data_IF_772375231683
#
_entry.id   IF_772375231683
#
_cell.length_a   1.000
_cell.length_b   1.000
_cell.length_c   1.000
_cell.angle_alpha   90.00
_cell.angle_beta   90.00
_cell.angle_gamma   90.00
#
_symmetry.space_group_name_H-M   'P 1'
#
loop_
_entity.id
_entity.type
_entity.pdbx_description
1 polymer ?
#
# COMPACT_ATOMS: atom_id res chain seq x y z
N UNK A 1 -6.82 26.56 5.66
CA UNK A 1 -6.08 26.47 4.56
C UNK A 1 -4.94 24.84 4.07
N UNK A 2 -5.45 24.58 2.92
CA UNK A 2 -4.92 23.39 2.61
C UNK A 2 -3.59 22.95 2.96
N UNK A 3 -3.10 21.95 3.44
CA UNK A 3 -1.54 21.75 3.70
C UNK A 3 -0.81 21.23 2.57
N UNK A 4 -0.33 21.80 1.72
CA UNK A 4 0.05 21.04 0.65
C UNK A 4 1.75 21.84 0.93
N UNK A 5 2.44 20.72 0.55
CA UNK A 5 4.27 20.47 0.59
C UNK A 5 4.47 20.65 -0.46
N UNK A 6 5.63 21.08 -1.06
CA UNK A 6 6.04 20.53 -2.19
C UNK A 6 7.95 20.45 -2.33
N UNK A 7 7.80 19.54 -2.84
CA UNK A 7 9.54 19.09 -3.04
C UNK A 7 9.79 18.98 -4.51
N UNK A 8 11.56 18.97 -4.88
CA UNK A 8 11.63 18.26 -6.33
C UNK A 8 12.35 16.95 -5.99
N UNK A 9 12.13 16.29 -7.43
CA UNK A 9 12.60 14.63 -7.26
C UNK A 9 12.68 14.53 -9.08
N UNK A 10 14.01 14.52 -9.29
CA UNK A 10 14.86 14.44 -10.38
C UNK A 10 14.23 15.32 -11.24
N UNK A 11 13.56 15.25 -12.86
CA UNK A 11 12.95 16.56 -13.46
C UNK A 11 11.90 17.37 -13.49
N UNK A 12 10.84 16.92 -11.96
CA UNK A 12 9.91 16.89 -11.84
C UNK A 12 9.61 17.94 -10.15
N UNK A 13 8.29 18.35 -10.40
CA UNK A 13 8.29 18.50 -8.74
C UNK A 13 6.68 17.87 -8.24
N UNK A 14 7.08 17.49 -7.24
CA UNK A 14 5.60 16.64 -6.66
C UNK A 14 5.32 17.71 -5.29
N UNK A 15 3.77 17.58 -5.22
CA UNK A 15 3.19 18.19 -4.71
C UNK A 15 2.38 17.38 -3.99
N UNK A 16 2.21 17.79 -2.91
CA UNK A 16 1.07 16.77 -1.67
C UNK A 16 0.54 17.13 -1.04
N UNK A 17 -1.03 16.86 -0.80
CA UNK A 17 -1.78 17.79 0.65
C UNK A 17 -1.68 16.84 1.60
N UNK A 18 -1.41 17.02 2.56
CA UNK A 18 -0.73 16.29 4.01
C UNK A 18 -2.41 15.94 4.51
N UNK A 19 -3.68 16.26 4.41
CA UNK A 19 -4.54 16.47 4.67
C UNK A 19 -5.53 15.00 4.28
N UNK A 20 -5.70 15.14 2.83
CA UNK A 20 -6.10 13.74 2.21
C UNK A 20 -5.15 12.91 1.21
N UNK A 21 -4.29 13.02 1.23
CA UNK A 21 -2.59 11.96 0.59
C UNK A 21 -2.76 12.87 -0.86
N UNK A 22 -3.82 13.64 -1.94
CA UNK A 22 -4.02 13.56 -2.98
C UNK A 22 -2.00 14.30 -3.47
N UNK A 23 -1.56 13.24 -4.72
CA UNK A 23 -0.48 13.88 -4.95
C UNK A 23 -0.26 14.40 -6.56
N UNK A 24 0.43 15.51 -6.66
CA UNK A 24 0.24 15.77 -8.32
C UNK A 24 1.71 15.85 -8.68
N UNK A 25 2.10 15.22 -9.50
CA UNK A 25 3.84 15.59 -10.07
C UNK A 25 3.47 16.20 -11.35
N UNK A 26 4.36 17.63 -11.62
CA UNK A 26 4.41 18.05 -12.46
C UNK A 26 6.00 18.21 -13.26
N UNK A 27 6.36 17.93 -14.53
CA UNK A 27 7.63 18.34 -15.21
C UNK A 27 7.26 18.74 -16.45
N UNK A 28 8.07 19.76 -17.56
CA UNK A 28 8.43 20.05 -18.73
C UNK A 28 8.93 19.12 -19.66
N UNK A 29 8.82 18.19 -18.72
CA UNK A 29 9.91 16.80 -19.77
C UNK A 29 8.75 16.24 -20.72
N UNK A 30 8.97 15.47 -21.53
CA UNK A 30 8.01 14.22 -22.19
C UNK A 30 7.69 13.14 -20.88
N UNK A 31 8.93 12.81 -20.07
CA UNK A 31 8.84 12.27 -19.03
C UNK A 31 8.68 12.18 -17.89
N UNK A 32 8.50 11.46 -16.92
CA UNK A 32 9.20 11.63 -15.62
C UNK A 32 10.13 11.25 -15.06
N UNK A 33 11.03 11.64 -14.87
CA UNK A 33 12.29 11.09 -14.61
C UNK A 33 12.57 10.95 -12.85
N UNK A 34 12.42 10.29 -11.80
CA UNK A 34 12.55 10.42 -10.32
C UNK A 34 14.35 9.88 -9.92
N UNK A 35 15.00 10.65 -9.20
CA UNK A 35 16.29 10.93 -8.70
C UNK A 35 16.00 9.79 -7.43
N UNK A 36 15.28 10.00 -6.67
CA UNK A 36 14.50 8.84 -5.30
C UNK A 36 13.12 8.19 -5.59
N UNK A 37 12.73 6.90 -4.66
CA UNK A 37 11.24 6.90 -4.35
C UNK A 37 10.10 7.65 -4.10
N UNK A 38 9.23 7.99 -4.95
CA UNK A 38 8.29 8.87 -4.30
C UNK A 38 7.56 7.89 -3.07
N UNK A 39 7.39 6.47 -3.10
CA UNK A 39 7.28 5.72 -1.98
C UNK A 39 8.02 4.65 -2.27
N UNK A 40 7.58 4.22 -0.63
CA UNK A 40 8.30 3.29 -0.35
C UNK A 40 7.59 2.12 0.43
N UNK A 41 7.41 0.61 0.14
CA UNK A 41 6.29 -0.03 0.78
C UNK A 41 7.33 -1.06 1.85
N UNK A 42 7.17 -0.82 3.01
CA UNK A 42 8.30 -1.37 4.24
C UNK A 42 7.77 -2.72 5.28
N UNK A 43 7.86 -3.47 5.07
CA UNK A 43 7.53 -4.29 6.18
C UNK A 43 8.16 -4.82 6.93
N UNK A 44 7.72 -4.60 7.93
CA UNK A 44 8.53 -4.51 8.94
C UNK A 44 8.13 -5.74 10.55
N UNK A 45 7.41 -6.67 9.85
CA UNK A 45 7.38 -7.91 10.51
C UNK A 45 6.30 -8.96 9.99
N UNK A 46 6.68 -10.26 9.99
CA UNK A 46 6.00 -11.01 9.63
C UNK A 46 5.19 -11.60 10.73
N UNK A 47 4.67 -11.27 11.94
CA UNK A 47 4.00 -11.59 13.06
C UNK A 47 2.41 -11.41 13.06
N UNK A 48 1.74 -12.50 12.97
CA UNK A 48 0.13 -11.77 12.71
C UNK A 48 -0.40 -13.01 13.21
N UNK A 49 -1.27 -13.06 14.10
CA UNK A 49 -2.41 -13.81 14.20
C UNK A 49 -3.52 -14.19 13.34
N UNK A 50 -3.83 -13.19 12.75
CA UNK A 50 -5.25 -13.64 12.03
C UNK A 50 -4.86 -14.80 10.82
N UNK A 51 -3.90 -15.31 10.73
CA UNK A 51 -3.62 -16.38 9.91
C UNK A 51 -4.56 -16.40 8.78
N UNK A 52 -4.69 -14.92 7.86
CA UNK A 52 -5.64 -15.68 6.70
C UNK A 52 -5.27 -16.42 5.85
N UNK A 53 -6.03 -17.32 5.37
CA UNK A 53 -5.88 -18.61 4.23
C UNK A 53 -5.25 -17.64 3.12
N UNK A 54 -5.77 -16.75 2.62
CA UNK A 54 -4.51 -16.17 1.31
C UNK A 54 -3.57 -15.10 1.70
N UNK A 55 -2.97 -15.19 2.73
CA UNK A 55 -1.87 -14.34 2.87
C UNK A 55 -0.76 -14.88 2.64
N UNK A 56 -0.33 -13.77 1.30
CA UNK A 56 0.97 -13.81 0.28
C UNK A 56 2.24 -13.54 1.27
N UNK A 57 1.76 -12.71 2.31
CA UNK A 57 2.90 -12.68 2.93
C UNK A 57 3.40 -14.20 4.12
N UNK A 58 2.74 -14.64 3.98
CA UNK A 58 2.75 -16.14 5.02
C UNK A 58 2.93 -15.76 6.72
N UNK A 59 2.32 -14.50 7.23
CA UNK A 59 2.31 -14.11 8.35
C UNK A 59 1.73 -14.94 9.36
N UNK A 60 2.62 -15.58 10.33
CA UNK A 60 2.60 -16.33 11.43
C UNK A 60 2.24 -15.66 13.01
N UNK A 61 1.59 -16.09 13.90
CA UNK A 61 1.70 -15.48 15.17
C UNK A 61 3.02 -15.52 15.94
N UNK A 62 3.72 -16.56 14.97
CA UNK A 62 5.42 -16.63 15.93
C UNK A 62 6.30 -16.06 15.25
N UNK A 63 6.09 -14.90 13.53
CA UNK A 63 6.83 -14.68 13.57
C UNK A 63 7.56 -13.89 13.97
N UNK A 64 8.64 -12.72 12.84
CA UNK A 64 9.88 -12.19 13.29
C UNK A 64 9.38 -11.01 13.49
N UNK A 65 10.15 -9.81 13.66
CA UNK A 65 10.26 -8.60 13.55
C UNK A 65 11.44 -8.24 12.91
N UNK A 66 11.13 -7.15 12.32
CA UNK A 66 12.19 -6.23 11.56
C UNK A 66 12.86 -5.31 12.57
N UNK A 67 14.55 -5.22 12.58
CA UNK A 67 15.24 -4.13 12.71
C UNK A 67 14.96 -2.56 12.99
N UNK A 68 13.42 -2.10 13.00
CA UNK A 68 13.15 -0.62 12.83
C UNK A 68 13.94 0.75 13.29
N UNK A 69 15.26 0.25 14.02
CA UNK A 69 15.54 1.57 14.30
C UNK A 69 17.14 1.65 14.15
N UNK A 70 17.80 0.68 13.94
CA UNK A 70 19.20 0.40 13.64
C UNK A 70 19.28 0.51 12.20
N UNK A 71 18.77 0.17 11.49
CA UNK A 71 19.14 0.09 9.86
C UNK A 71 19.35 1.31 9.23
N UNK A 72 20.64 1.48 8.90
CA UNK A 72 21.46 3.25 8.04
C UNK A 72 20.53 3.44 7.37
N UNK A 73 19.54 2.87 6.20
CA UNK A 73 19.15 3.66 5.30
C UNK A 73 17.83 4.68 5.52
N UNK A 74 17.21 4.12 6.91
CA UNK A 74 16.28 5.37 7.28
C UNK A 74 16.61 6.61 7.31
N UNK A 75 18.41 7.06 7.83
CA UNK A 75 18.70 7.98 7.78
C UNK A 75 18.56 8.80 6.81
N UNK A 76 18.95 8.27 5.62
CA UNK A 76 18.67 8.42 4.05
C UNK A 76 16.84 8.65 3.52
N UNK A 77 16.45 8.88 4.20
CA UNK A 77 15.16 9.06 3.58
C UNK A 77 15.21 10.23 3.48
N UNK A 78 13.99 11.09 2.37
CA UNK A 78 13.54 11.84 1.96
C UNK A 78 12.53 13.22 2.56
N UNK A 79 12.75 13.80 3.28
CA UNK A 79 11.30 14.56 3.05
C UNK A 79 10.19 14.98 2.74
N UNK A 80 9.01 14.37 2.91
CA UNK A 80 7.79 14.43 2.20
C UNK A 80 7.72 12.94 1.21
N UNK A 81 9.14 12.07 1.30
CA UNK A 81 8.99 10.78 0.96
C UNK A 81 7.85 10.11 1.68
N UNK A 82 6.80 9.22 0.69
CA UNK A 82 6.26 8.23 1.69
C UNK A 82 6.64 7.44 1.95
N UNK A 83 6.17 6.54 2.95
CA UNK A 83 6.49 5.26 3.17
C UNK A 83 4.56 4.22 3.63
N UNK A 84 4.81 3.40 3.15
CA UNK A 84 3.88 2.29 4.05
C UNK A 84 4.39 1.39 4.64
N UNK A 85 3.79 1.01 6.08
CA UNK A 85 4.63 0.27 6.91
C UNK A 85 3.73 -1.20 6.47
N UNK A 86 3.94 -2.25 6.53
CA UNK A 86 2.65 -3.43 6.44
C UNK A 86 3.99 -4.86 6.73
N UNK A 87 3.33 -5.35 6.05
CA UNK A 87 3.89 -7.24 6.78
C UNK A 87 2.56 -8.03 7.43
N UNK A 88 2.97 -8.48 8.77
CA UNK A 88 1.74 -8.90 9.72
C UNK A 88 1.15 -8.20 10.21
N UNK A 89 0.92 -7.96 11.88
CA UNK A 89 0.30 -7.17 12.66
C UNK A 89 1.62 -6.12 12.75
N UNK A 90 1.49 -4.75 12.17
CA UNK A 90 2.21 -3.74 12.32
C UNK A 90 2.65 -3.41 13.84
N UNK A 91 1.04 -3.06 14.95
CA UNK A 91 0.71 -2.79 15.86
C UNK A 91 1.39 -3.55 17.20
N UNK A 92 1.93 -4.80 16.74
CA UNK A 92 2.74 -5.36 17.50
C UNK A 92 3.97 -5.49 17.52
N UNK A 93 5.13 -4.23 16.72
CA UNK A 93 6.00 -3.89 17.15
C UNK A 93 6.33 -3.49 18.31
N UNK A 94 7.33 -3.85 19.02
CA UNK A 94 7.48 -3.17 20.39
C UNK A 94 8.22 -1.71 19.82
N UNK A 95 9.08 -1.18 19.46
CA UNK A 95 9.48 0.05 18.90
C UNK A 95 8.97 0.89 17.98
N UNK A 96 7.34 0.33 17.51
CA UNK A 96 6.61 0.97 17.08
C UNK A 96 6.80 2.50 17.11
N UNK A 97 6.60 2.84 17.76
CA UNK A 97 6.12 4.34 18.32
C UNK A 97 7.41 5.20 18.19
N UNK A 98 8.48 4.72 18.63
CA UNK A 98 9.49 5.25 18.71
C UNK A 98 10.07 5.24 17.14
N UNK A 99 10.08 4.42 16.17
CA UNK A 99 10.45 4.38 14.97
C UNK A 99 9.42 5.39 14.06
N UNK A 100 7.95 5.63 14.25
CA UNK A 100 7.62 6.35 14.16
C UNK A 100 7.94 7.89 14.29
N UNK A 101 7.99 8.23 15.33
CA UNK A 101 8.61 9.81 16.16
C UNK A 101 9.39 9.71 15.42
N UNK A 102 10.58 8.85 15.13
CA UNK A 102 11.68 9.17 14.07
C UNK A 102 11.55 9.59 12.57
N UNK A 103 10.71 8.95 12.04
CA UNK A 103 10.11 9.17 10.95
C UNK A 103 9.27 10.40 10.79
N UNK A 104 7.99 10.68 11.50
CA UNK A 104 8.17 12.25 11.99
C UNK A 104 8.73 13.08 11.80
N UNK A 105 9.88 13.41 12.76
CA UNK A 105 11.18 14.15 12.90
C UNK A 105 11.83 14.31 11.37
N UNK A 106 12.30 13.57 10.47
CA UNK A 106 12.80 13.25 9.62
C UNK A 106 11.84 14.13 8.31
N UNK A 107 10.29 14.46 8.59
CA UNK A 107 9.17 14.68 8.27
C UNK A 107 8.70 13.55 6.97
N UNK A 108 9.15 12.36 6.96
CA UNK A 108 8.20 11.44 6.10
C UNK A 108 7.00 11.04 6.10
N UNK A 109 6.09 10.80 5.37
CA UNK A 109 4.80 10.59 5.49
C UNK A 109 4.69 9.17 5.02
N UNK A 110 4.26 8.80 6.54
CA UNK A 110 4.19 7.40 6.90
C UNK A 110 2.68 7.00 6.82
N UNK A 111 2.48 5.96 5.66
CA UNK A 111 1.06 5.05 6.21
C UNK A 111 1.25 3.94 6.68
N UNK A 112 0.08 3.45 7.30
CA UNK A 112 0.56 2.05 8.21
C UNK A 112 -1.01 0.86 7.05
N UNK A 113 -0.39 -0.66 7.05
CA UNK A 113 -1.32 -1.46 6.69
C UNK A 113 -2.24 -1.82 7.64
N UNK A 114 -3.15 -2.60 7.90
CA UNK A 114 -3.90 -3.25 9.66
C UNK A 114 -4.96 -4.27 8.54
N UNK A 115 -5.44 -5.23 9.72
CA UNK A 115 -5.97 -6.01 9.38
C UNK A 115 -6.92 -5.05 9.85
N UNK A 116 -8.25 -5.76 9.39
CA UNK A 116 -9.73 -4.99 9.66
C UNK A 116 -10.17 -5.79 11.66
N UNK A 117 -9.79 -6.87 12.04
CA UNK A 117 -9.73 -6.40 13.00
C UNK A 117 -8.97 -5.81 14.18
N UNK A 118 -7.11 -6.06 13.03
CA UNK A 118 -6.61 -5.25 14.09
C UNK A 118 -7.07 -3.67 14.32
N UNK A 119 -7.45 -3.24 13.23
CA UNK A 119 -7.69 -1.72 13.06
C UNK A 119 -9.04 -1.53 14.40
N UNK A 120 -10.29 -2.88 14.13
CA UNK A 120 -11.36 -2.35 14.81
C UNK A 120 -10.84 -2.17 15.92
N UNK A 121 -10.04 -3.13 17.16
CA UNK A 121 -9.18 -3.50 18.21
C UNK A 121 -8.85 -2.12 19.07
N UNK A 122 -7.90 -1.43 18.05
CA UNK A 122 -7.22 -0.37 18.23
C UNK A 122 -7.04 0.74 17.67
N UNK A 123 -8.64 1.17 17.57
CA UNK A 123 -9.27 2.35 16.88
C UNK A 123 -8.49 3.73 18.03
N UNK A 124 -8.85 3.71 19.16
CA UNK A 124 -8.24 4.90 20.09
C UNK A 124 -6.66 4.90 19.65
N UNK A 125 -5.85 4.00 19.66
CA UNK A 125 -4.39 4.26 19.17
C UNK A 125 -3.86 4.66 18.21
N UNK A 126 -4.92 4.62 17.11
CA UNK A 126 -4.61 4.96 15.40
C UNK A 126 -5.12 6.22 15.31
N UNK A 127 -6.34 6.47 16.16
CA UNK A 127 -6.53 7.76 16.26
C UNK A 127 -5.62 8.71 16.97
N UNK A 128 -4.56 8.36 17.96
CA UNK A 128 -3.87 9.45 18.97
C UNK A 128 -2.56 9.56 17.95
N UNK A 129 -2.27 8.14 17.01
CA UNK A 129 -1.35 8.17 16.00
C UNK A 129 -1.41 9.24 14.78
N UNK A 130 -2.53 9.50 14.71
CA UNK A 130 -3.07 10.53 13.26
C UNK A 130 -3.08 11.83 14.03
N UNK A 131 -3.92 11.70 15.27
CA UNK A 131 -3.65 13.42 15.57
C UNK A 131 -2.02 14.01 16.06
N UNK A 132 -0.77 12.95 16.22
CA UNK A 132 -0.25 13.38 16.55
C UNK A 132 0.76 13.19 15.25
N UNK A 133 0.17 13.28 14.41
CA UNK A 133 1.21 13.22 12.92
C UNK A 133 2.15 12.18 12.69
N UNK A 134 1.85 11.10 13.46
CA UNK A 134 3.05 10.13 13.26
C UNK A 134 2.74 9.14 11.98
N UNK A 135 1.14 8.81 11.75
CA UNK A 135 1.13 8.61 10.94
C UNK A 135 -0.58 8.80 9.51
N UNK A 136 -0.04 9.33 8.61
CA UNK A 136 -1.04 9.95 8.02
C UNK A 136 -2.48 9.26 7.27
N UNK A 137 -2.12 8.25 6.49
CA UNK A 137 -3.03 7.53 6.09
C UNK A 137 -2.95 5.60 6.74
N UNK A 138 -4.27 5.25 6.42
CA UNK A 138 -4.81 3.66 7.05
C UNK A 138 -5.21 3.26 5.69
N UNK A 139 -4.29 2.12 5.77
CA UNK A 139 -4.79 0.89 4.38
C UNK A 139 -5.35 -0.08 5.49
N UNK A 140 -6.76 -0.29 5.51
CA UNK A 140 -7.40 -1.41 6.58
C UNK A 140 -8.01 -2.44 4.87
N UNK A 141 -7.14 -3.80 4.92
CA UNK A 141 -7.72 -4.67 4.67
C UNK A 141 -8.97 -5.65 5.54
N UNK A 142 -9.88 -5.14 4.30
CA UNK A 142 -11.13 -5.97 4.71
C UNK A 142 -11.72 -7.65 5.12
N UNK A 143 -12.15 -7.66 6.27
CA UNK A 143 -12.68 -9.50 6.02
C UNK A 143 -13.63 -9.36 6.15
N UNK A 144 -14.75 -8.56 6.51
CA UNK A 144 -16.20 -8.42 6.23
C UNK A 144 -16.83 -7.38 6.26
N UNK A 145 -17.65 -6.12 5.44
CA UNK A 145 -18.46 -5.07 5.34
C UNK A 145 -19.34 -5.12 6.62
N UNK A 146 -19.29 -4.44 7.67
CA UNK A 146 -20.43 -4.47 9.01
C UNK A 146 -20.73 -3.01 8.83
N UNK A 147 -21.76 -2.55 9.48
CA UNK A 147 -22.67 -1.10 9.97
C UNK A 147 -21.37 -0.92 10.80
N UNK A 148 -20.49 -1.59 11.56
CA UNK A 148 -19.34 -1.11 12.99
C UNK A 148 -18.73 -0.28 12.12
N UNK A 149 -17.88 -1.43 11.34
CA UNK A 149 -16.75 -1.31 10.45
C UNK A 149 -17.08 0.23 9.99
N UNK A 150 -18.11 0.34 8.97
CA UNK A 150 -18.34 1.78 8.38
C UNK A 150 -18.10 3.06 8.80
N UNK A 151 -18.67 2.53 10.76
CA UNK A 151 -18.62 3.93 11.28
C UNK A 151 -17.23 4.49 12.19
N UNK A 152 -16.49 3.08 12.18
CA UNK A 152 -15.82 3.27 12.55
C UNK A 152 -14.13 4.06 11.83
N UNK A 153 -14.70 3.36 10.39
CA UNK A 153 -13.51 3.79 9.28
C UNK A 153 -13.73 5.02 8.92
N UNK A 154 -14.76 5.74 8.74
CA UNK A 154 -15.67 7.16 8.42
C UNK A 154 -14.66 8.44 9.38
N UNK A 155 -13.94 7.85 10.62
CA UNK A 155 -13.90 8.53 11.55
C UNK A 155 -12.24 9.09 11.37
N UNK A 156 -11.56 8.39 10.12
CA UNK A 156 -10.56 8.61 9.68
C UNK A 156 -10.38 8.53 7.81
N UNK A 157 -10.39 10.21 7.74
CA UNK A 157 -10.49 10.74 6.41
C UNK A 157 -9.23 10.10 5.07
N UNK A 158 -8.11 9.73 5.65
CA UNK A 158 -7.47 9.62 4.88
C UNK A 158 -7.08 7.51 5.33
N UNK A 159 -8.26 7.01 5.83
CA UNK A 159 -8.14 5.61 5.66
C UNK A 159 -8.53 5.14 4.18
N UNK A 160 -8.13 4.09 3.39
CA UNK A 160 -8.46 3.24 2.03
C UNK A 160 -8.66 2.20 2.63
N UNK A 161 -9.81 1.65 2.10
CA UNK A 161 -10.05 0.05 2.87
C UNK A 161 -9.61 -0.76 1.25
N UNK A 162 -8.79 -1.95 1.87
CA UNK A 162 -8.25 -2.79 0.94
C UNK A 162 -8.92 -3.66 0.67
N UNK A 163 -9.13 -4.08 -0.95
CA UNK A 163 -10.08 -5.43 -0.73
C UNK A 163 -9.32 -6.23 -2.23
N UNK A 164 -9.15 -7.61 -2.03
CA UNK A 164 -8.59 -8.05 -2.92
C UNK A 164 -9.85 -8.60 -4.11
N UNK A 165 -8.89 -8.55 -5.43
CA UNK A 165 -10.01 -9.30 -6.64
C UNK A 165 -9.40 -10.63 -6.32
N UNK A 166 -11.09 -10.95 -6.29
CA UNK A 166 -11.07 -12.99 -5.88
C UNK A 166 -11.59 -13.05 -4.74
N UNK A 167 -11.70 -12.17 -3.53
CA UNK A 167 -11.40 -12.59 -2.27
C UNK A 167 -12.93 -11.68 -1.84
N UNK A 168 -12.79 -10.46 -2.34
CA UNK A 168 -14.25 -9.69 -2.22
C UNK A 168 -15.45 -10.04 -2.62
N UNK A 169 -16.71 -9.83 -1.64
CA UNK A 169 -18.12 -10.25 -2.10
C UNK A 169 -18.76 -9.23 -2.65
N UNK A 170 -19.80 -9.87 -3.51
CA UNK A 170 -20.48 -8.63 -3.74
C UNK A 170 -21.29 -7.87 -2.60
N UNK A 171 -21.93 -8.86 -1.66
CA UNK A 171 -22.33 -8.40 -0.72
C UNK A 171 -21.44 -7.47 0.48
N UNK A 172 -20.23 -7.66 0.37
CA UNK A 172 -18.97 -6.55 0.84
C UNK A 172 -19.14 -5.25 0.17
N UNK A 173 -19.51 -5.33 -1.04
CA UNK A 173 -19.22 -3.97 -2.26
C UNK A 173 -20.66 -3.01 -1.69
N UNK A 174 -21.57 -3.75 -2.31
CA UNK A 174 -22.97 -3.55 -1.66
C UNK A 174 -23.05 -3.20 -0.75
N UNK A 175 -22.66 -3.29 0.77
CA UNK A 175 -22.79 -2.13 1.68
C UNK A 175 -21.75 -1.43 1.86
N UNK A 176 -20.58 -1.30 1.72
CA UNK A 176 -19.72 -0.76 1.31
C UNK A 176 -19.94 0.90 0.68
N UNK A 177 -21.20 0.59 -0.60
CA UNK A 177 -21.34 1.30 -1.66
C UNK A 177 -21.70 2.83 -0.97
N UNK A 178 -21.74 4.32 -1.63
CA UNK A 178 -22.83 5.15 -0.82
C UNK A 178 -22.39 5.43 0.23
N UNK A 179 -20.98 5.62 0.91
CA UNK A 179 -20.94 5.90 1.74
C UNK A 179 -19.77 6.66 2.00
N UNK A 180 -19.54 7.46 0.99
CA UNK A 180 -18.38 8.18 0.73
C UNK A 180 -17.02 7.54 1.48
N UNK A 181 -16.72 6.53 0.75
CA UNK A 181 -15.43 5.81 1.13
C UNK A 181 -14.03 5.76 -0.02
N UNK A 182 -13.14 5.19 0.19
CA UNK A 182 -11.97 5.46 -0.36
C UNK A 182 -11.61 3.71 -0.33
N UNK A 183 -12.01 3.16 -1.93
CA UNK A 183 -11.34 1.88 -2.06
C UNK A 183 -10.24 1.52 -2.71
N UNK A 184 -9.63 0.65 -2.14
CA UNK A 184 -7.66 -0.09 -3.32
C UNK A 184 -7.95 -0.97 -3.31
N UNK A 185 -8.37 -1.54 -4.33
CA UNK A 185 -8.94 -2.76 -5.06
C UNK A 185 -7.23 -3.40 -5.81
N UNK A 186 -6.30 -4.58 -4.86
CA UNK A 186 -5.67 -5.35 -5.05
C UNK A 186 -5.64 -6.45 -6.04
N UNK A 187 -4.58 -7.21 -6.95
CA UNK A 187 -4.83 -7.94 -7.15
C UNK A 187 -4.57 -9.30 -6.40
N UNK A 188 -5.19 -10.02 -6.81
CA UNK A 188 -4.85 -11.78 -6.07
C UNK A 188 -3.52 -11.93 -6.64
N UNK A 189 -2.74 -11.78 -5.43
CA UNK A 189 -1.20 -12.40 -5.62
C UNK A 189 -1.24 -14.62 -5.12
N UNK A 190 -0.89 -14.84 -6.08
CA UNK A 190 -0.52 -16.84 -6.20
C UNK A 190 1.37 -16.85 -5.11
N UNK A 191 1.36 -15.89 -4.48
CA UNK A 191 1.95 -16.25 -3.58
C UNK A 191 1.70 -17.23 -1.97
N UNK A 192 2.69 -17.86 -1.29
CA UNK A 192 2.86 -18.66 0.00
C UNK A 192 1.37 -19.45 -0.38
N UNK A 193 0.44 -18.80 0.79
CA UNK A 193 -0.88 -19.41 1.15
C UNK A 193 -1.27 -19.07 0.26
N UNK A 194 -1.31 -18.07 -0.31
CA UNK A 194 -2.64 -17.47 -1.75
C UNK A 194 -2.40 -18.51 -2.80
N UNK A 195 -1.28 -19.14 -2.97
CA UNK A 195 -1.04 -20.00 -3.96
C UNK A 195 -1.44 -21.20 -3.28
N UNK A 196 -1.27 -21.47 -2.12
CA UNK A 196 -2.39 -22.27 -1.51
C UNK A 196 -3.54 -22.65 -1.73
N UNK A 197 -4.04 -21.71 -1.48
CA UNK A 197 -5.99 -21.59 -1.23
C UNK A 197 -6.29 -21.14 -2.70
N UNK A 198 -5.28 -20.70 -3.42
CA UNK A 198 -6.23 -20.78 -4.69
C UNK A 198 -6.01 -22.11 -5.41
N UNK A 199 -5.11 -22.91 -5.04
CA UNK A 199 -5.11 -24.66 -5.68
C UNK A 199 -6.50 -24.52 -4.93
N UNK A 200 -6.95 -24.53 -3.76
CA UNK A 200 -8.04 -24.97 -2.90
C UNK A 200 -9.86 -24.86 -3.52
N UNK A 201 -9.58 -23.40 -3.69
CA UNK A 201 -10.98 -23.16 -4.20
C UNK A 201 -10.85 -21.93 -5.03
N UNK A 202 -10.27 -22.59 -6.41
CA UNK A 202 -9.63 -21.89 -7.71
C UNK A 202 -11.02 -21.34 -8.13
N UNK A 203 -12.00 -22.10 -8.44
CA UNK A 203 -13.58 -21.90 -8.84
C UNK A 203 -14.39 -20.67 -8.69
N UNK A 204 -13.95 -20.63 -6.96
CA UNK A 204 -14.80 -19.62 -6.33
C UNK A 204 -14.12 -18.30 -6.49
N UNK A 205 -12.36 -18.28 -6.09
CA UNK A 205 -11.72 -17.21 -6.62
C UNK A 205 -12.10 -16.44 -8.21
N UNK A 206 -11.95 -17.46 -9.28
CA UNK A 206 -12.08 -17.01 -10.97
C UNK A 206 -13.49 -16.51 -11.18
N UNK A 207 -14.72 -17.09 -10.58
CA UNK A 207 -15.91 -16.42 -10.64
C UNK A 207 -16.13 -15.09 -9.74
N UNK A 208 -15.64 -14.83 -8.57
CA UNK A 208 -15.61 -13.61 -7.68
C UNK A 208 -15.03 -12.53 -8.87
N UNK A 209 -13.51 -12.85 -9.28
CA UNK A 209 -12.70 -11.95 -10.13
C UNK A 209 -13.42 -11.81 -11.16
N UNK A 210 -14.09 -12.66 -12.05
CA UNK A 210 -15.04 -12.40 -13.37
C UNK A 210 -16.17 -11.23 -12.78
N UNK A 211 -16.93 -11.66 -11.77
CA UNK A 211 -18.24 -10.69 -11.50
C UNK A 211 -17.45 -9.37 -11.12
N UNK A 212 -16.06 -9.46 -10.69
CA UNK A 212 -15.38 -8.01 -9.99
C UNK A 212 -15.33 -7.35 -11.47
N UNK A 213 -14.73 -7.70 -12.02
CA UNK A 213 -14.22 -7.49 -13.56
C UNK A 213 -15.78 -6.75 -14.40
N UNK A 214 -16.81 -7.81 -14.41
CA UNK A 214 -18.05 -7.16 -15.11
C UNK A 214 -18.38 -5.75 -14.75
N UNK A 215 -18.59 -5.79 -13.27
CA UNK A 215 -19.65 -4.97 -12.40
C UNK A 215 -18.31 -3.56 -12.19
N UNK A 216 -17.24 -3.57 -12.26
CA UNK A 216 -16.18 -2.72 -12.23
C UNK A 216 -16.27 -1.13 -12.58
N UNK A 217 -17.04 -0.73 -13.46
CA UNK A 217 -17.82 0.60 -13.81
C UNK A 217 -18.77 1.19 -13.33
N UNK A 218 -19.43 0.07 -13.15
CA UNK A 218 -20.93 0.62 -11.37
C UNK A 218 -20.12 0.19 -10.35
N UNK A 219 -19.10 0.02 -9.98
CA UNK A 219 -18.46 0.34 -8.69
C UNK A 219 -17.98 1.47 -8.48
N UNK A 220 -17.07 2.02 -9.44
CA UNK A 220 -16.30 3.13 -9.46
C UNK A 220 -16.94 4.41 -9.04
N UNK A 221 -18.55 4.38 -9.57
CA UNK A 221 -19.46 5.54 -9.06
C UNK A 221 -19.84 5.46 -7.52
N UNK A 222 -19.82 4.43 -6.90
CA UNK A 222 -20.28 4.21 -5.89
C UNK A 222 -19.14 4.58 -4.30
N UNK A 223 -18.16 4.89 -4.74
CA UNK A 223 -16.95 5.35 -3.54
C UNK A 223 -16.45 6.89 -3.83
N UNK A 224 -15.95 7.02 -3.11
CA UNK A 224 -15.69 8.67 -3.60
C UNK A 224 -13.92 8.37 -3.92
N UNK A 225 -12.89 7.41 -3.98
CA UNK A 225 -12.40 7.27 -4.73
C UNK A 225 -12.19 5.77 -4.85
N UNK A 226 -11.48 5.25 -6.33
CA UNK A 226 -11.51 3.78 -6.20
C UNK A 226 -10.40 3.76 -7.01
N UNK A 227 -8.82 3.08 -6.38
CA UNK A 227 -7.89 2.95 -6.66
C UNK A 227 -7.13 1.53 -7.01
N UNK A 228 -6.13 1.45 -7.40
CA UNK A 228 -5.55 -0.07 -8.11
C UNK A 228 -4.01 -0.47 -7.83
N UNK A 229 -3.76 -1.54 -7.18
CA UNK A 229 -2.50 -1.80 -7.40
C UNK A 229 -1.81 -2.19 -9.14
N UNK A 230 -1.33 -2.05 -9.65
CA UNK A 230 -0.57 -2.79 -10.62
C UNK A 230 -0.93 -4.20 -11.14
N UNK A 231 -1.15 -5.04 -10.48
CA UNK A 231 -1.76 -6.35 -10.38
C UNK A 231 -3.11 -6.33 -10.92
N UNK A 232 -3.49 -5.67 -9.99
CA UNK A 232 -5.40 -5.69 -10.08
C UNK A 232 -5.58 -4.61 -11.60
N UNK A 233 -4.75 -3.67 -11.96
CA UNK A 233 -5.04 -3.37 -13.02
C UNK A 233 -4.59 -4.33 -14.33
N UNK A 234 -3.55 -5.40 -14.36
CA UNK A 234 -3.60 -5.73 -15.14
C UNK A 234 -4.75 -7.11 -15.39
N UNK A 235 -5.12 -8.05 -13.62
CA UNK A 235 -6.09 -8.65 -13.67
C UNK A 235 -7.49 -8.42 -14.55
N UNK A 236 -7.56 -6.75 -13.61
CA UNK A 236 -9.21 -6.27 -14.28
C UNK A 236 -9.55 -5.77 -15.69
N UNK A 237 -7.87 -5.70 -16.25
CA UNK A 237 -8.12 -4.77 -17.46
C UNK A 237 -8.71 -3.14 -17.38
N UNK A 238 -8.07 -2.83 -15.88
CA UNK A 238 -8.96 -1.15 -15.94
C UNK A 238 -8.43 -0.32 -17.11
N UNK A 239 -7.27 -0.87 -17.55
CA UNK A 239 -6.76 0.17 -18.71
C UNK A 239 -8.35 0.44 -20.13
N UNK A 240 -8.78 -0.67 -20.14
CA UNK A 240 -9.81 -0.54 -20.83
C UNK A 240 -10.94 0.33 -20.46
N UNK A 241 -11.38 0.71 -19.28
CA UNK A 241 -12.63 1.55 -19.10
C UNK A 241 -12.02 3.09 -19.16
N UNK A 242 -10.86 3.47 -19.31
CA UNK A 242 -9.97 4.89 -19.42
C UNK A 242 -9.97 5.16 -20.87
N UNK A 243 -10.56 6.32 -20.95
CA UNK A 243 -9.68 6.90 -22.46
C UNK A 243 -8.12 7.40 -22.50
N UNK A 244 -7.31 7.30 -23.20
CA UNK A 244 -5.99 7.72 -23.62
C UNK A 244 -5.44 8.95 -22.69
N UNK A 245 -6.12 10.45 -22.25
CA UNK A 245 -6.22 11.16 -21.91
C UNK A 245 -6.11 10.69 -20.12
N UNK A 246 -7.45 10.36 -19.93
CA UNK A 246 -7.14 9.78 -18.71
C UNK A 246 -6.26 9.34 -17.95
N UNK A 247 -5.84 7.78 -18.83
CA UNK A 247 -5.00 6.70 -18.76
C UNK A 247 -3.16 8.03 -18.28
N UNK A 248 -3.46 8.56 -19.13
CA UNK A 248 -1.61 9.27 -18.90
C UNK A 248 -1.81 10.43 -17.84
N UNK A 249 -2.78 10.85 -17.92
CA UNK A 249 -3.34 11.48 -16.01
C UNK A 249 -3.18 10.57 -14.70
N UNK A 250 -4.16 9.63 -14.85
CA UNK A 250 -4.07 8.81 -13.73
C UNK A 250 -2.96 7.56 -13.32
N UNK A 251 -2.36 7.04 -14.35
CA UNK A 251 -1.66 6.21 -14.47
C UNK A 251 -0.32 6.47 -13.61
N UNK A 252 0.17 5.73 -12.64
CA UNK A 252 0.85 5.87 -11.77
C UNK A 252 2.53 5.29 -12.32
N UNK A 253 2.48 4.98 -13.01
CA UNK A 253 3.59 4.20 -14.05
C UNK A 253 3.96 2.39 -13.51
N UNK A 254 4.68 1.61 -14.05
CA UNK A 254 5.12 0.61 -13.44
C UNK A 254 5.53 0.88 -12.05
N UNK A 255 5.56 -0.47 -11.42
CA UNK A 255 6.34 -0.57 -10.27
C UNK A 255 8.02 -0.79 -10.52
N UNK A 256 8.44 0.42 -9.65
CA UNK A 256 10.31 0.38 -9.25
C UNK A 256 10.67 1.66 -10.77
N UNK A 257 9.50 2.31 -11.49
CA UNK A 257 9.42 3.55 -11.88
C UNK A 257 9.76 5.14 -10.75
N UNK A 258 9.06 4.50 -9.84
CA UNK A 258 8.80 5.56 -8.54
C UNK A 258 8.52 5.26 -7.48
N UNK A 259 8.64 3.54 -7.04
CA UNK A 259 8.26 2.15 -5.97
C UNK A 259 9.03 1.76 -5.74
N UNK A 260 9.14 1.23 -4.62
CA UNK A 260 10.06 0.04 -4.63
C UNK A 260 9.84 -0.58 -3.33
N UNK A 261 10.23 -1.57 -2.72
CA UNK A 261 9.59 -2.67 -1.60
C UNK A 261 11.03 -3.11 -0.92
N UNK A 262 10.59 -2.91 0.86
CA UNK A 262 11.82 -3.08 1.79
C UNK A 262 11.08 -4.39 2.54
N UNK A 263 12.09 -5.63 2.37
CA UNK A 263 11.77 -6.26 3.43
C UNK A 263 12.75 -6.02 4.67
N UNK A 264 12.58 -5.46 5.58
CA UNK A 264 13.50 -5.12 7.50
C UNK A 264 13.52 -6.66 8.16
N UNK A 265 12.35 -8.17 8.19
CA UNK A 265 12.37 -9.01 8.53
C UNK A 265 13.48 -9.81 8.08
N UNK A 266 13.78 -9.87 6.49
CA UNK A 266 14.77 -11.06 5.59
C UNK A 266 15.85 -9.91 5.29
N UNK A 267 15.73 -8.55 5.64
CA UNK A 267 16.82 -7.55 5.43
C UNK A 267 17.28 -7.68 3.76
N UNK A 268 16.02 -7.36 3.04
CA UNK A 268 16.12 -7.60 1.49
C UNK A 268 15.54 -6.41 0.63
N UNK A 269 15.68 -6.21 -0.47
CA UNK A 269 14.83 -4.97 -1.13
C UNK A 269 14.66 -6.12 -2.40
N UNK A 270 13.43 -5.25 -3.40
CA UNK A 270 13.13 -5.44 -4.67
C UNK A 270 12.24 -4.34 -5.45
N UNK A 271 12.10 -5.22 -6.43
CA UNK A 271 10.88 -3.78 -6.76
C UNK A 271 9.43 -3.88 -6.33
N UNK A 272 8.61 -4.98 -5.84
CA UNK A 272 7.77 -5.04 -5.19
C UNK A 272 7.78 -6.49 -4.01
N UNK A 273 6.37 -6.60 -3.33
CA UNK A 273 6.70 -7.71 -2.40
C UNK A 273 6.33 -8.93 -3.04
N UNK A 274 6.31 -9.20 -4.74
CA UNK A 274 5.78 -10.18 -5.23
C UNK A 274 7.13 -11.35 -5.79
N UNK A 275 8.56 -10.15 -6.06
CA UNK A 275 9.78 -10.13 -6.41
C UNK A 275 10.20 -12.46 -5.73
N UNK A 276 10.17 -12.93 -6.38
CA UNK A 276 10.87 -13.97 -5.67
C UNK A 276 12.26 -14.10 -4.70
N UNK A 277 11.99 -14.60 -3.61
CA UNK A 277 12.86 -14.69 -2.55
C UNK A 277 14.62 -14.74 -2.93
N UNK A 278 14.99 -15.07 -4.04
CA UNK A 278 16.73 -15.43 -5.03
C UNK A 278 16.65 -14.38 -5.86
N UNK A 279 15.72 -13.08 -5.89
CA UNK A 279 15.68 -12.37 -6.88
C UNK A 279 15.54 -11.27 -6.09
N UNK A 280 15.70 -11.21 -4.69
CA UNK A 280 15.84 -9.90 -4.03
C UNK A 280 17.06 -9.31 -3.56
N UNK A 281 17.59 -8.33 -3.54
CA UNK A 281 18.54 -7.75 -3.55
C UNK A 281 19.08 -7.72 -1.71
N UNK A 282 20.28 -7.69 -1.21
CA UNK A 282 20.52 -7.21 0.30
C UNK A 282 20.37 -5.92 0.48
N UNK A 283 20.41 -5.85 1.86
CA UNK A 283 19.73 -4.12 2.12
C UNK A 283 21.22 -3.48 1.92
N UNK A 284 21.13 -1.81 1.29
CA UNK A 284 22.07 -1.09 1.42
C UNK A 284 22.14 -0.16 2.20
N UNK A 285 22.83 0.91 2.54
CA UNK A 285 23.02 1.81 3.27
C UNK A 285 21.67 2.91 2.71
N UNK A 286 21.54 3.29 1.67
CA UNK A 286 21.20 3.97 1.56
C UNK A 286 20.03 3.64 0.28
N UNK A 287 18.40 4.65 0.27
CA UNK A 287 17.10 4.44 0.08
C UNK A 287 17.67 4.76 -1.50
N UNK A 288 18.47 5.55 -2.15
CA UNK A 288 19.01 5.79 -2.74
C UNK A 288 19.11 4.90 -3.82
N UNK A 289 20.18 4.39 -3.27
CA UNK A 289 21.55 3.59 -3.76
C UNK A 289 20.69 1.86 -4.22
N UNK A 290 19.31 1.87 -3.57
CA UNK A 290 18.84 0.97 -3.66
C UNK A 290 17.59 0.82 -4.58
N UNK A 291 17.03 1.94 -5.12
CA UNK A 291 16.12 2.83 -5.75
C UNK A 291 17.01 2.60 -7.46
N UNK A 292 18.22 2.91 -7.06
CA UNK A 292 19.24 3.05 -8.18
C UNK A 292 19.29 1.29 -8.96
N UNK A 293 19.84 0.97 -8.20
CA UNK A 293 19.70 -0.54 -8.38
C UNK A 293 18.45 -0.95 -9.06
N UNK A 294 17.09 -0.73 -8.64
CA UNK A 294 15.91 -1.05 -9.36
C UNK A 294 15.69 -0.49 -10.75
N UNK A 295 15.84 0.92 -10.92
CA UNK A 295 15.92 1.41 -11.74
C UNK A 295 16.48 0.41 -12.96
N UNK A 296 17.86 0.27 -12.78
CA UNK A 296 19.09 -0.52 -13.89
C UNK A 296 18.07 -1.77 -14.02
N UNK A 297 17.41 -2.24 -13.15
CA UNK A 297 17.09 -4.18 -13.64
C UNK A 297 15.69 -3.64 -14.57
N UNK A 298 14.90 -2.57 -14.28
CA UNK A 298 13.80 -2.12 -15.37
C UNK A 298 14.27 -1.79 -16.83
N UNK A 299 15.71 -1.93 -17.08
CA UNK A 299 16.35 -1.64 -18.56
C UNK A 299 17.13 -2.11 -18.97
N UNK A 300 17.32 -3.63 -18.64
CA UNK A 300 17.92 -5.04 -18.83
C UNK A 300 16.32 -6.00 -19.05
#
# INVERSE_FOLDING_TARGET
>A
MSNWKTYKNGNHTVKINLDNGTKIKETKDDEIISDFATNIDIKICNRCDMCCSFCHEGSTPVGKLGDILNEKFIETLHPYQEIALGGGNVLEHPDLIVFLRKLKNKKVITNITLHQIHFEENVDLIERLVNEKMVYGIGVSLMVATDDFIQKIKKFPNAIIHVINGIITENDIKKLSNHNLKLLILGYKHLRRGDEWYKKVKLHIDLSQKWLKKELSSILNKFEVVSFDNLAIEQLNVRSLLTNEEWEEFYAGEEGSSTFYIDMVERKFARNSMAAFDKRYELLNSVDEMFQVIKNESKS
#
